data_IF_475379676345
#
_entry.id   IF_475379676345
#
_cell.length_a   1.000
_cell.length_b   1.000
_cell.length_c   1.000
_cell.angle_alpha   90.00
_cell.angle_beta   90.00
_cell.angle_gamma   90.00
#
_symmetry.space_group_name_H-M   'P 1'
#
loop_
_entity.id
_entity.type
_entity.pdbx_description
1 polymer ?
#
# COMPACT_ATOMS: atom_id res chain seq x y z
N UNK A 1 -26.10 -18.85 -9.63
CA UNK A 1 -25.94 -17.67 -8.33
C UNK A 1 -24.56 -18.89 -7.82
N UNK A 2 -23.57 -18.77 -8.06
CA UNK A 2 -22.39 -18.98 -8.22
C UNK A 2 -21.52 -18.28 -7.03
N UNK A 3 -21.88 -18.03 -5.93
CA UNK A 3 -21.22 -17.16 -4.96
C UNK A 3 -19.96 -18.09 -4.36
N UNK A 4 -19.30 -18.97 -5.05
CA UNK A 4 -18.09 -19.89 -4.99
C UNK A 4 -16.82 -19.87 -3.99
N UNK A 5 -16.47 -18.09 -4.82
CA UNK A 5 -14.77 -17.97 -5.04
C UNK A 5 -14.64 -16.42 -4.57
N UNK A 6 -15.71 -16.09 -4.03
CA UNK A 6 -15.49 -14.28 -3.72
C UNK A 6 -15.44 -14.58 -2.37
N UNK A 7 -14.22 -13.99 -1.63
CA UNK A 7 -14.10 -13.34 -0.22
C UNK A 7 -14.83 -12.27 0.51
N UNK A 8 -14.60 -12.24 1.39
CA UNK A 8 -15.20 -10.60 2.20
C UNK A 8 -14.18 -10.20 1.87
N UNK A 9 -15.13 -8.27 1.53
CA UNK A 9 -13.56 -7.00 1.10
C UNK A 9 -12.99 -6.87 2.75
N UNK A 10 -11.79 -6.78 1.96
CA UNK A 10 -10.61 -6.56 2.98
C UNK A 10 -10.66 -5.28 3.82
N UNK A 11 -11.65 -4.48 3.63
CA UNK A 11 -11.51 -2.98 4.50
C UNK A 11 -13.01 -3.41 5.51
N UNK A 12 -13.64 -4.24 5.33
CA UNK A 12 -14.80 -5.05 5.99
C UNK A 12 -14.45 -6.12 7.22
N UNK A 13 -13.47 -7.16 6.45
CA UNK A 13 -12.59 -7.81 7.81
C UNK A 13 -11.56 -6.82 8.61
N UNK A 14 -11.01 -5.85 8.33
CA UNK A 14 -10.29 -4.97 8.96
C UNK A 14 -10.97 -4.15 10.14
N UNK A 15 -12.48 -3.19 9.41
CA UNK A 15 -13.22 -3.03 10.40
C UNK A 15 -13.98 -3.88 11.56
N UNK A 16 -14.44 -5.02 10.84
CA UNK A 16 -14.63 -6.45 11.66
C UNK A 16 -13.48 -6.55 13.18
N UNK A 17 -11.66 -6.81 12.26
CA UNK A 17 -11.35 -7.00 13.50
C UNK A 17 -10.64 -5.57 14.20
N UNK A 18 -10.70 -4.42 14.25
CA UNK A 18 -10.84 -3.72 14.79
C UNK A 18 -12.25 -3.52 16.21
N UNK A 19 -13.11 -3.78 15.72
CA UNK A 19 -14.11 -4.50 16.68
C UNK A 19 -15.61 -3.72 16.54
N UNK A 20 -15.38 -3.12 15.37
CA UNK A 20 -16.85 -2.59 15.07
C UNK A 20 -17.72 -3.81 14.56
N UNK A 21 -19.05 -3.18 15.17
CA UNK A 21 -20.26 -4.21 15.35
C UNK A 21 -20.72 -4.81 14.08
N UNK A 22 -20.63 -5.83 13.77
CA UNK A 22 -20.57 -6.89 12.52
C UNK A 22 -22.08 -6.17 11.62
N UNK A 23 -23.38 -6.04 12.13
CA UNK A 23 -24.60 -5.68 11.77
C UNK A 23 -24.33 -4.03 10.99
N UNK A 24 -23.40 -3.42 11.89
CA UNK A 24 -22.65 -2.07 10.93
C UNK A 24 -22.08 -1.90 10.09
N UNK A 25 -21.08 -2.63 9.54
CA UNK A 25 -20.17 -3.17 8.39
C UNK A 25 -20.32 -4.45 7.76
N UNK A 26 -21.13 -5.34 7.78
CA UNK A 26 -21.19 -6.57 6.98
C UNK A 26 -22.58 -6.66 6.74
N UNK A 27 -22.59 -7.02 5.62
CA UNK A 27 -24.34 -7.29 5.09
C UNK A 27 -24.53 -8.72 5.05
N UNK A 28 -25.58 -9.14 5.40
CA UNK A 28 -26.26 -10.68 5.86
C UNK A 28 -25.69 -11.97 5.16
N UNK A 29 -24.97 -11.41 3.50
CA UNK A 29 -24.76 -12.44 2.79
C UNK A 29 -22.99 -12.57 3.32
N UNK A 30 -22.22 -11.36 3.81
CA UNK A 30 -20.71 -11.46 4.11
C UNK A 30 -20.89 -11.88 5.37
N UNK A 31 -21.83 -11.72 6.45
CA UNK A 31 -21.85 -12.43 7.67
C UNK A 31 -21.92 -13.70 7.60
N UNK A 32 -22.67 -14.42 6.64
CA UNK A 32 -23.21 -15.54 5.92
C UNK A 32 -21.67 -16.16 5.61
N UNK A 33 -20.87 -15.87 4.80
CA UNK A 33 -19.82 -15.82 4.14
C UNK A 33 -18.78 -16.77 5.65
N UNK A 34 -18.69 -15.50 6.09
CA UNK A 34 -17.43 -15.67 7.07
C UNK A 34 -17.87 -16.10 7.96
N UNK A 35 -19.02 -16.77 8.33
CA UNK A 35 -19.76 -18.19 9.29
C UNK A 35 -19.00 -19.28 8.80
N UNK A 36 -19.18 -19.26 7.40
CA UNK A 36 -18.92 -20.81 6.02
C UNK A 36 -17.32 -20.19 6.16
N UNK A 37 -16.73 -19.48 5.67
CA UNK A 37 -15.31 -19.24 4.94
C UNK A 37 -14.06 -19.66 6.34
N UNK A 38 -13.36 -20.00 6.07
CA UNK A 38 -12.37 -20.46 6.86
C UNK A 38 -10.88 -19.46 7.19
N UNK A 39 -10.96 -19.30 5.52
CA UNK A 39 -9.62 -18.11 5.13
C UNK A 39 -10.33 -16.59 5.94
N UNK A 40 -11.68 -16.49 5.31
CA UNK A 40 -11.70 -14.87 5.96
C UNK A 40 -11.81 -14.38 7.70
N UNK A 41 -12.30 -15.80 8.29
CA UNK A 41 -12.29 -16.35 9.49
C UNK A 41 -10.85 -15.86 9.88
N UNK A 42 -9.74 -16.25 9.58
CA UNK A 42 -8.05 -16.43 9.68
C UNK A 42 -7.94 -14.97 9.79
N UNK A 43 -7.90 -14.42 8.38
CA UNK A 43 -7.74 -13.11 8.39
C UNK A 43 -8.20 -11.99 9.52
N UNK A 44 -9.48 -12.14 9.61
CA UNK A 44 -10.46 -10.66 10.47
C UNK A 44 -9.46 -11.50 12.29
N UNK A 45 -9.38 -13.14 12.48
CA UNK A 45 -8.04 -13.15 13.88
C UNK A 45 -7.27 -12.78 13.40
N UNK A 46 -6.69 -12.77 12.48
CA UNK A 46 -5.01 -12.06 12.22
C UNK A 46 -5.40 -10.63 12.80
N UNK A 47 -5.68 -10.44 11.87
CA UNK A 47 -5.68 -8.53 11.95
C UNK A 47 -6.25 -8.36 13.43
N UNK A 48 -7.47 -8.70 14.47
CA UNK A 48 -7.85 -8.85 15.76
C UNK A 48 -6.67 -8.68 15.92
N UNK A 49 -5.69 -9.85 16.64
CA UNK A 49 -4.83 -9.54 17.21
C UNK A 49 -3.61 -8.80 17.15
N UNK A 50 -3.01 -7.82 15.60
CA UNK A 50 -2.84 -7.08 15.46
C UNK A 50 -3.52 -5.41 16.28
N UNK A 51 -4.76 -5.38 16.19
CA UNK A 51 -5.29 -4.27 17.18
C UNK A 51 -5.44 -4.61 18.39
N UNK A 52 -5.58 -6.01 18.95
CA UNK A 52 -5.21 -6.18 20.51
C UNK A 52 -4.01 -6.29 21.19
N UNK A 53 -2.92 -6.38 20.06
CA UNK A 53 -1.36 -5.49 20.69
C UNK A 53 -1.36 -4.54 20.75
N UNK A 54 -1.92 -3.50 19.59
CA UNK A 54 -1.75 -1.80 19.37
C UNK A 54 -2.60 -1.65 21.09
N UNK A 55 -3.36 -2.22 21.15
CA UNK A 55 -5.08 -1.73 22.42
C UNK A 55 -4.01 -2.35 23.50
N UNK A 56 -2.93 -3.04 23.76
CA UNK A 56 -2.50 -3.74 24.89
C UNK A 56 -1.29 -2.90 24.88
N UNK A 57 -0.77 -1.60 24.55
CA UNK A 57 0.40 -0.94 24.50
C UNK A 57 -0.33 0.29 25.83
N UNK A 58 0.78 0.67 26.29
CA UNK A 58 0.33 1.51 27.39
C UNK A 58 1.41 2.86 27.83
N UNK A 59 1.26 3.48 28.37
CA UNK A 59 2.65 4.48 28.88
C UNK A 59 3.51 4.25 29.05
N UNK A 60 3.99 3.08 30.07
CA UNK A 60 4.81 1.82 30.36
C UNK A 60 5.35 1.53 29.37
N UNK A 61 4.75 1.09 28.36
CA UNK A 61 5.65 0.75 27.16
C UNK A 61 6.15 1.91 26.32
N UNK A 62 6.12 2.90 26.89
CA UNK A 62 6.49 4.46 25.66
C UNK A 62 8.38 4.02 25.67
N UNK A 63 9.00 4.10 24.83
CA UNK A 63 10.47 4.31 24.57
C UNK A 63 11.04 5.06 24.82
N UNK A 64 11.53 4.96 26.09
CA UNK A 64 12.82 5.33 27.08
C UNK A 64 14.32 5.96 26.66
N UNK A 65 14.91 7.20 26.13
CA UNK A 65 16.28 7.06 25.49
C UNK A 65 16.86 6.02 27.07
N UNK A 66 18.01 5.13 26.70
CA UNK A 66 19.06 4.27 27.69
C UNK A 66 19.95 5.52 27.88
N UNK A 67 19.76 4.76 29.33
CA UNK A 67 21.54 5.79 30.25
C UNK A 67 22.68 6.11 29.00
N UNK A 68 23.42 7.57 29.22
CA UNK A 68 24.39 7.72 27.98
C UNK A 68 25.46 6.53 28.30
N UNK A 69 25.71 5.88 28.92
CA UNK A 69 26.68 4.85 28.82
C UNK A 69 26.25 3.30 28.38
N UNK A 70 25.05 3.31 27.90
CA UNK A 70 24.41 2.20 27.75
C UNK A 70 25.50 1.82 26.06
N UNK A 71 25.10 2.57 24.96
CA UNK A 71 25.52 2.86 23.82
C UNK A 71 27.05 2.16 23.91
N UNK A 72 27.64 2.87 24.77
CA UNK A 72 29.43 2.97 25.24
C UNK A 72 29.68 1.99 25.13
N UNK A 73 28.77 1.11 26.15
CA UNK A 73 29.23 -0.22 26.76
C UNK A 73 28.92 -1.28 26.15
N UNK A 74 27.96 -1.09 25.06
CA UNK A 74 27.75 -2.43 23.79
C UNK A 74 28.68 -2.07 23.07
N UNK A 75 29.42 -1.04 22.36
CA UNK A 75 30.42 -0.67 21.64
C UNK A 75 31.50 -1.07 22.24
N UNK A 76 32.06 -0.90 23.54
CA UNK A 76 33.31 -1.38 24.15
C UNK A 76 33.02 -3.15 24.06
N UNK A 77 32.18 -3.69 24.95
CA UNK A 77 31.73 -5.05 24.25
C UNK A 77 31.78 -5.99 23.13
N UNK A 78 31.40 -5.10 22.32
CA UNK A 78 31.17 -5.65 21.08
C UNK A 78 32.31 -5.70 19.80
N UNK A 79 33.32 -4.74 20.71
CA UNK A 79 34.70 -4.35 19.65
C UNK A 79 34.06 -3.67 18.55
N UNK A 80 32.78 -2.45 18.69
CA UNK A 80 32.77 -1.70 17.03
C UNK A 80 33.49 -0.73 17.23
N UNK A 81 33.61 -0.72 16.45
CA UNK A 81 34.77 0.98 15.30
C UNK A 81 33.92 2.41 15.92
N UNK A 82 34.87 3.45 16.38
CA UNK A 82 34.07 4.67 16.77
C UNK A 82 33.08 4.91 15.20
N UNK A 83 32.94 4.09 13.67
CA UNK A 83 32.77 4.42 12.40
C UNK A 83 30.55 4.12 12.97
N UNK A 84 30.96 3.33 13.56
CA UNK A 84 29.12 3.12 13.92
C UNK A 84 28.92 3.73 14.87
N UNK A 85 29.13 4.53 15.28
CA UNK A 85 29.32 5.37 17.39
C UNK A 85 28.05 6.31 17.12
N UNK A 86 27.78 6.94 15.68
CA UNK A 86 27.14 8.07 15.37
C UNK A 86 25.78 7.37 14.60
N UNK A 87 24.44 7.68 15.21
CA UNK A 87 23.43 6.78 13.92
C UNK A 87 23.53 8.00 13.21
N UNK A 88 23.59 7.31 11.97
CA UNK A 88 23.13 8.42 11.01
C UNK A 88 22.19 9.11 10.92
N UNK A 89 22.48 10.49 10.60
CA UNK A 89 21.51 11.65 10.75
C UNK A 89 20.91 11.04 9.77
N UNK A 90 19.35 11.61 10.20
CA UNK A 90 18.20 11.10 9.14
C UNK A 90 18.69 12.27 8.02
N UNK A 91 18.92 12.25 6.69
CA UNK A 91 19.59 12.61 6.01
C UNK A 91 18.95 13.86 5.68
N UNK A 92 18.83 15.26 5.75
CA UNK A 92 18.40 16.18 6.12
C UNK A 92 19.07 16.72 4.33
N UNK A 93 18.05 16.47 3.88
CA UNK A 93 18.70 17.03 2.55
C UNK A 93 18.45 18.60 2.34
N UNK A 94 19.90 18.90 2.71
CA UNK A 94 19.79 20.50 2.21
C UNK A 94 20.81 20.64 1.19
N UNK A 95 20.10 20.94 0.21
CA UNK A 95 20.07 21.49 -1.29
C UNK A 95 20.86 23.04 -0.76
N UNK A 96 22.32 22.61 -0.92
CA UNK A 96 23.05 23.54 -0.81
C UNK A 96 23.80 23.64 -2.40
N UNK A 97 23.27 24.31 -2.83
CA UNK A 97 23.81 24.68 -4.34
C UNK A 97 25.07 25.97 -3.88
N UNK A 98 26.33 25.62 -4.68
CA UNK A 98 26.98 26.27 -4.76
C UNK A 98 28.30 24.98 -5.66
N UNK A 99 28.32 25.44 -7.13
CA UNK A 99 29.32 24.95 -7.83
C UNK A 99 30.41 25.23 -7.52
N UNK A 100 31.38 24.42 -7.95
CA UNK A 100 32.61 25.13 -9.08
C UNK A 100 33.62 23.88 -9.56
N UNK A 101 33.81 23.91 -10.82
CA UNK A 101 34.52 23.49 -11.76
C UNK A 101 35.89 22.32 -11.09
N UNK A 102 35.82 21.10 -11.67
CA UNK A 102 37.09 19.89 -12.37
C UNK A 102 38.19 20.38 -11.54
N UNK A 103 38.84 19.96 -11.00
CA UNK A 103 40.03 18.75 -11.45
C UNK A 103 40.42 18.00 -10.23
N UNK A 104 40.89 16.40 -10.74
CA UNK A 104 41.30 15.37 -10.21
C UNK A 104 41.55 15.47 -8.74
N UNK A 105 41.66 14.36 -7.93
CA UNK A 105 42.78 13.91 -7.00
C UNK A 105 42.21 12.23 -6.70
N UNK A 106 42.92 11.15 -7.06
CA UNK A 106 42.68 9.72 -6.48
C UNK A 106 42.45 9.86 -5.04
N UNK A 107 41.39 9.66 -4.64
CA UNK A 107 40.78 9.31 -3.24
C UNK A 107 39.92 7.87 -3.40
N UNK A 108 40.54 6.97 -2.62
CA UNK A 108 39.44 5.52 -2.44
C UNK A 108 38.41 5.69 -1.98
N UNK A 109 37.18 6.01 -2.84
CA UNK A 109 35.72 5.95 -2.81
C UNK A 109 35.70 4.33 -2.11
N UNK A 110 35.60 3.94 -0.55
CA UNK A 110 35.64 2.51 0.07
C UNK A 110 34.19 3.08 0.62
N UNK A 111 33.39 2.26 -0.87
CA UNK A 111 32.07 2.23 -0.08
C UNK A 111 31.98 0.54 0.37
N UNK A 112 31.86 0.86 1.73
CA UNK A 112 31.96 -0.28 2.72
C UNK A 112 31.34 -1.57 2.11
N UNK A 113 31.80 -2.71 2.04
CA UNK A 113 31.02 -4.04 1.42
C UNK A 113 30.00 -4.23 2.33
N UNK A 114 29.00 -4.32 1.50
CA UNK A 114 27.05 -4.74 1.50
C UNK A 114 27.67 -6.22 2.18
N UNK A 115 27.63 -6.81 2.87
CA UNK A 115 27.56 -7.96 3.30
C UNK A 115 26.27 -8.94 3.24
N UNK A 116 25.88 -9.41 2.05
CA UNK A 116 24.81 -10.04 2.07
C UNK A 116 24.13 -11.34 3.41
N UNK A 117 23.53 -11.02 4.18
CA UNK A 117 23.29 -11.67 5.08
C UNK A 117 22.28 -13.37 4.24
N UNK A 118 23.36 -13.99 3.64
CA UNK A 118 22.86 -14.74 2.76
C UNK A 118 22.30 -15.72 4.44
N UNK A 119 21.35 -16.30 4.35
CA UNK A 119 20.45 -17.24 4.81
C UNK A 119 21.19 -18.27 5.34
N UNK A 120 21.93 -18.22 6.18
CA UNK A 120 22.11 -19.56 7.59
C UNK A 120 20.82 -19.97 7.63
N UNK A 121 19.84 -20.58 6.80
CA UNK A 121 19.45 -21.83 7.30
C UNK A 121 19.83 -23.06 7.29
N UNK A 122 20.70 -22.84 8.37
CA UNK A 122 21.38 -24.21 9.70
C UNK A 122 20.20 -25.25 9.43
N UNK A 123 20.59 -25.99 8.97
CA UNK A 123 19.88 -27.77 8.57
C UNK A 123 20.04 -28.12 10.14
N UNK A 124 19.16 -27.87 10.99
CA UNK A 124 19.30 -28.61 12.46
C UNK A 124 18.21 -29.34 12.51
N UNK A 125 18.43 -30.60 12.37
CA UNK A 125 17.85 -32.18 12.27
C UNK A 125 18.10 -31.74 13.88
N UNK A 126 17.10 -31.77 14.79
CA UNK A 126 16.89 -32.63 15.96
C UNK A 126 15.48 -31.92 16.71
N UNK A 127 14.42 -32.75 16.72
CA UNK A 127 13.33 -32.52 17.54
C UNK A 127 13.66 -31.74 19.48
N UNK A 128 12.39 -31.39 19.33
CA UNK A 128 11.93 -31.57 20.85
C UNK A 128 10.26 -30.73 20.90
N UNK A 129 9.62 -31.21 21.57
CA UNK A 129 8.12 -32.13 21.40
C UNK A 129 8.26 -31.02 22.63
N UNK A 130 6.48 -30.16 22.55
CA UNK A 130 6.09 -30.07 23.90
C UNK A 130 4.79 -28.94 23.59
N UNK A 131 4.16 -28.58 23.26
CA UNK A 131 2.64 -28.99 23.97
C UNK A 131 2.37 -28.06 25.16
N UNK A 132 1.53 -26.89 24.96
CA UNK A 132 0.11 -27.27 26.14
C UNK A 132 -0.66 -26.40 25.81
N UNK A 133 -2.03 -26.72 26.29
CA UNK A 133 -2.98 -26.45 25.92
C UNK A 133 -3.74 -25.38 26.89
N UNK A 134 -4.94 -24.18 26.69
CA UNK A 134 -6.28 -24.54 27.51
C UNK A 134 -6.16 -22.83 28.17
N UNK A 135 -7.27 -22.10 28.46
CA UNK A 135 -8.44 -22.31 28.66
C UNK A 135 -9.27 -20.84 28.27
N UNK A 136 -10.47 -21.11 27.48
CA UNK A 136 -11.50 -19.86 27.59
C UNK A 136 -11.95 -19.82 28.94
N UNK A 137 -12.18 -18.54 28.80
CA UNK A 137 -13.49 -17.58 29.48
C UNK A 137 -14.34 -16.59 29.08
N UNK A 138 -15.17 -16.53 29.32
CA UNK A 138 -16.07 -15.74 28.37
C UNK A 138 -17.08 -14.88 29.49
N UNK A 139 -17.00 -13.66 29.50
CA UNK A 139 -18.04 -13.17 30.26
C UNK A 139 -17.82 -11.28 29.78
N UNK A 140 -18.57 -10.92 29.03
CA UNK A 140 -20.10 -10.55 29.27
C UNK A 140 -20.30 -8.88 29.55
N UNK A 141 -20.76 -8.23 29.02
CA UNK A 141 -22.01 -7.13 29.19
C UNK A 141 -21.47 -5.66 29.80
N UNK A 142 -21.95 -4.72 29.28
CA UNK A 142 -22.72 -3.70 29.55
C UNK A 142 -21.26 -2.28 29.71
N UNK A 143 -21.61 -0.98 29.30
CA UNK A 143 -21.75 0.51 29.98
C UNK A 143 -21.38 1.23 29.83
N UNK A 144 -21.72 1.64 28.25
CA UNK A 144 -21.97 2.80 27.22
C UNK A 144 -22.24 4.26 28.39
N UNK A 145 -20.93 5.69 27.89
CA UNK A 145 -21.63 6.41 28.47
C UNK A 145 -21.41 7.46 27.08
N UNK A 146 -21.98 7.97 26.46
CA UNK A 146 -22.20 9.56 26.42
C UNK A 146 -21.65 10.54 26.17
N UNK A 147 -21.73 10.65 24.74
CA UNK A 147 -21.71 12.51 24.69
C UNK A 147 -21.04 12.02 22.82
N UNK A 148 -21.78 12.94 21.77
CA UNK A 148 -23.12 13.78 21.81
C UNK A 148 -22.77 14.16 20.92
N UNK A 149 -24.41 14.26 19.61
CA UNK A 149 -23.93 14.39 18.09
C UNK A 149 -25.63 14.38 17.87
N UNK A 150 -26.72 14.99 18.06
CA UNK A 150 -27.79 15.23 17.72
C UNK A 150 -28.20 16.25 16.25
N UNK A 151 -28.69 15.40 15.35
CA UNK A 151 -29.56 15.92 14.85
C UNK A 151 -30.72 15.10 14.12
N UNK A 152 -31.68 15.27 15.03
CA UNK A 152 -33.09 14.39 15.02
C UNK A 152 -33.83 14.75 13.55
N UNK A 153 -34.22 13.40 12.84
CA UNK A 153 -35.42 13.87 12.02
C UNK A 153 -36.41 14.67 12.30
N UNK A 154 -37.69 14.63 12.35
CA UNK A 154 -38.65 13.35 12.07
C UNK A 154 -39.41 13.41 10.34
N UNK A 155 -40.21 12.52 10.19
CA UNK A 155 -41.44 12.34 9.55
C UNK A 155 -41.85 12.30 8.13
N UNK A 156 -42.08 11.02 7.38
CA UNK A 156 -42.89 10.39 6.13
C UNK A 156 -44.11 11.45 5.56
N UNK A 157 -44.81 11.61 4.65
CA UNK A 157 -45.06 10.56 3.89
C UNK A 157 -45.27 11.47 2.42
N UNK A 158 -45.81 10.81 0.95
CA UNK A 158 -45.20 10.76 0.03
C UNK A 158 -45.11 11.74 -0.99
N UNK A 159 -44.66 11.80 -2.13
CA UNK A 159 -44.48 11.88 -3.67
C UNK A 159 -45.39 13.05 -3.88
N UNK A 160 -45.40 13.91 -5.52
CA UNK A 160 -44.45 13.68 -6.04
C UNK A 160 -43.51 14.47 -6.69
N UNK A 161 -42.09 14.83 -7.49
CA UNK A 161 -41.59 15.15 -8.32
C UNK A 161 -40.91 16.63 -8.00
N UNK A 162 -39.69 16.61 -7.61
CA UNK A 162 -38.93 17.76 -7.88
C UNK A 162 -37.09 17.69 -7.92
N UNK A 163 -37.07 17.92 -9.32
CA UNK A 163 -35.57 18.16 -9.38
C UNK A 163 -34.27 17.65 -8.02
N UNK A 164 -33.25 17.28 -9.27
CA UNK A 164 -32.26 16.78 -8.59
C UNK A 164 -31.60 18.03 -8.77
N UNK A 165 -31.01 18.08 -7.80
CA UNK A 165 -30.16 18.99 -7.23
C UNK A 165 -28.66 18.47 -7.57
N UNK A 166 -27.81 19.27 -8.37
CA UNK A 166 -26.58 18.10 -8.33
C UNK A 166 -25.68 18.27 -7.18
N UNK A 167 -25.11 17.50 -7.22
CA UNK A 167 -23.86 17.59 -6.60
C UNK A 167 -22.72 18.64 -7.14
N UNK A 168 -22.36 19.30 -5.84
CA UNK A 168 -21.32 20.35 -6.65
C UNK A 168 -20.29 20.17 -7.57
N UNK A 169 -20.25 20.30 -8.60
CA UNK A 169 -19.44 19.80 -9.65
C UNK A 169 -18.12 20.36 -8.89
N UNK A 170 -17.18 19.28 -8.98
CA UNK A 170 -15.99 19.32 -8.87
C UNK A 170 -15.06 19.86 -10.01
N UNK A 171 -14.48 21.34 -9.39
CA UNK A 171 -13.37 22.00 -10.89
C UNK A 171 -13.12 21.06 -11.89
N UNK A 172 -13.29 21.14 -12.95
CA UNK A 172 -12.81 20.92 -14.21
C UNK A 172 -11.51 20.34 -14.12
N UNK A 173 -10.78 19.28 -13.95
CA UNK A 173 -8.97 19.10 -13.97
C UNK A 173 -9.06 18.71 -15.26
N UNK A 174 -7.22 19.44 -15.20
CA UNK A 174 -6.89 19.62 -16.57
C UNK A 174 -6.06 18.22 -17.02
N UNK A 175 -6.55 18.06 -18.10
CA UNK A 175 -5.00 17.56 -18.47
C UNK A 175 -4.06 17.76 -19.18
N UNK A 176 -2.55 17.31 -18.81
CA UNK A 176 -1.61 18.00 -19.06
C UNK A 176 -0.75 17.13 -19.81
N UNK A 177 -0.76 16.40 -19.84
CA UNK A 177 -0.36 14.38 -20.73
C UNK A 177 -1.21 13.66 -21.26
N UNK A 178 -0.59 13.21 -22.12
CA UNK A 178 -1.23 11.72 -22.86
C UNK A 178 -0.53 10.74 -23.69
N UNK A 179 -1.09 9.82 -23.49
CA UNK A 179 0.32 8.36 -23.86
C UNK A 179 -1.22 6.99 -24.93
N UNK A 180 -0.69 6.77 -25.72
CA UNK A 180 -1.36 5.92 -26.49
C UNK A 180 -0.36 5.02 -25.75
N UNK A 181 -1.06 3.81 -25.14
CA UNK A 181 -0.75 2.63 -24.94
C UNK A 181 -0.73 1.06 -25.90
N UNK A 182 0.58 1.09 -26.14
CA UNK A 182 0.80 0.14 -27.21
C UNK A 182 1.32 -1.35 -26.97
N UNK A 183 0.50 -2.20 -27.50
CA UNK A 183 0.65 -3.76 -26.81
C UNK A 183 1.82 -4.32 -26.91
N UNK A 184 2.68 -4.98 -26.06
CA UNK A 184 3.27 -6.02 -26.00
C UNK A 184 3.27 -7.20 -26.33
N UNK A 185 4.59 -8.50 -27.25
CA UNK A 185 4.35 -9.11 -28.03
C UNK A 185 3.83 -10.72 -27.18
N UNK A 186 3.48 -10.39 -26.23
CA UNK A 186 2.40 -11.70 -25.54
C UNK A 186 0.94 -11.32 -24.92
N UNK A 187 1.09 -9.78 -25.50
CA UNK A 187 -0.56 -9.34 -25.38
C UNK A 187 -0.83 -8.63 -26.77
N UNK A 188 -0.80 -8.98 -28.10
CA UNK A 188 -1.34 -8.14 -29.23
C UNK A 188 -2.67 -7.66 -29.18
N UNK A 189 -3.48 -8.31 -28.44
CA UNK A 189 -5.14 -7.93 -28.95
C UNK A 189 -5.45 -6.36 -27.59
N UNK A 190 -4.19 -6.10 -26.62
CA UNK A 190 -4.15 -5.64 -26.11
C UNK A 190 -4.06 -4.06 -26.53
N UNK A 191 -5.31 -2.72 -26.39
CA UNK A 191 -4.77 -1.06 -26.60
C UNK A 191 -5.37 -0.67 -25.45
N UNK A 192 -4.95 0.34 -25.67
CA UNK A 192 -5.18 1.51 -23.87
C UNK A 192 -4.68 2.86 -24.57
N UNK A 193 -5.20 3.77 -23.81
CA UNK A 193 -4.92 5.50 -23.51
C UNK A 193 -4.79 5.88 -21.92
N UNK A 194 -3.70 6.87 -21.41
CA UNK A 194 -3.58 7.38 -21.01
C UNK A 194 -3.66 8.80 -20.85
N UNK A 195 -3.78 9.61 -19.73
CA UNK A 195 -3.82 10.54 -19.19
C UNK A 195 -3.92 11.04 -17.90
N UNK A 196 -2.58 12.13 -17.73
CA UNK A 196 -2.52 13.27 -16.79
C UNK A 196 -3.40 14.34 -16.33
N UNK A 197 -4.33 13.91 -15.62
CA UNK A 197 -4.80 15.15 -15.23
C UNK A 197 -4.54 16.23 -13.79
N UNK A 198 -4.32 17.22 -13.96
CA UNK A 198 -4.04 17.85 -12.64
C UNK A 198 -5.06 18.53 -11.94
N UNK A 199 -5.30 18.73 -11.05
CA UNK A 199 -6.32 19.89 -9.87
C UNK A 199 -5.74 20.90 -9.83
N UNK A 200 -6.64 21.98 -9.86
CA UNK A 200 -6.20 23.03 -9.31
C UNK A 200 -5.65 23.36 -7.95
N UNK A 201 -4.99 22.51 -7.23
CA UNK A 201 -4.20 22.74 -6.28
C UNK A 201 -2.88 21.89 -6.44
N UNK A 202 -2.95 21.42 -7.46
CA UNK A 202 -1.34 21.06 -8.70
C UNK A 202 -1.46 19.28 -8.10
N UNK A 203 -2.56 18.80 -7.49
CA UNK A 203 -2.67 17.09 -6.89
C UNK A 203 -2.80 16.61 -8.70
N UNK A 204 -1.99 15.69 -9.28
CA UNK A 204 -2.00 14.99 -10.34
C UNK A 204 -2.31 13.46 -10.26
N UNK A 205 -3.05 12.92 -11.26
CA UNK A 205 -3.69 11.41 -11.49
C UNK A 205 -3.34 11.14 -12.98
N UNK A 206 -3.04 9.96 -12.85
CA UNK A 206 -3.04 9.14 -13.84
C UNK A 206 -4.33 8.44 -14.35
N UNK A 207 -4.92 8.60 -15.47
CA UNK A 207 -6.06 8.15 -15.96
C UNK A 207 -5.91 7.12 -16.71
N UNK A 208 -6.41 5.89 -16.77
CA UNK A 208 -5.87 4.46 -17.87
C UNK A 208 -7.12 3.88 -18.32
N UNK A 209 -7.32 3.92 -19.56
CA UNK A 209 -7.99 3.50 -20.06
C UNK A 209 -7.62 1.69 -21.15
N UNK A 210 -8.38 0.50 -20.88
CA UNK A 210 -7.48 0.21 -21.71
C UNK A 210 -8.87 -1.35 -21.90
N UNK A 211 -8.13 -2.06 -22.89
CA UNK A 211 -8.76 -3.45 -23.13
C UNK A 211 -7.41 -4.50 -23.23
N UNK A 212 -7.61 -5.62 -22.71
CA UNK A 212 -7.28 -6.67 -22.66
C UNK A 212 -7.87 -7.93 -22.39
N UNK A 213 -7.39 -8.85 -23.19
CA UNK A 213 -7.89 -10.59 -22.98
C UNK A 213 -7.41 -10.49 -21.48
N UNK A 214 -8.34 -11.51 -20.75
CA UNK A 214 -8.54 -11.81 -18.78
C UNK A 214 -7.07 -12.55 -19.00
N UNK A 215 -6.50 -11.66 -17.42
CA UNK A 215 -5.24 -12.32 -16.74
C UNK A 215 -5.26 -13.92 -17.03
N UNK A 216 -3.87 -14.67 -16.93
CA UNK A 216 -3.75 -16.22 -16.20
C UNK A 216 -4.02 -16.18 -14.91
N UNK A 217 -5.11 -15.90 -14.35
CA UNK A 217 -5.17 -15.95 -12.60
C UNK A 217 -4.17 -14.32 -11.90
N UNK A 218 -3.77 -13.94 -12.87
CA UNK A 218 -3.37 -12.57 -12.42
C UNK A 218 -3.77 -11.36 -12.06
N UNK A 219 -3.57 -10.42 -11.62
CA UNK A 219 -4.31 -8.96 -11.68
C UNK A 219 -3.43 -7.53 -12.35
N UNK A 220 -4.37 -6.70 -12.43
CA UNK A 220 -3.61 -5.87 -13.63
C UNK A 220 -2.63 -4.66 -12.52
N UNK A 221 -1.71 -3.85 -13.01
CA UNK A 221 -1.27 -3.19 -12.13
C UNK A 221 -0.95 -1.89 -12.94
N UNK A 222 -0.86 -0.72 -12.40
CA UNK A 222 -0.67 0.16 -13.46
C UNK A 222 0.92 1.03 -12.84
N UNK A 223 1.83 0.87 -13.29
CA UNK A 223 3.00 1.97 -13.10
C UNK A 223 3.39 2.94 -13.53
N UNK A 224 4.21 3.98 -12.93
CA UNK A 224 5.21 5.32 -13.70
C UNK A 224 6.44 4.30 -13.88
N UNK A 225 7.24 4.16 -14.43
CA UNK A 225 8.63 3.55 -15.13
C UNK A 225 9.65 4.69 -15.85
N UNK A 226 11.00 5.10 -15.46
CA UNK A 226 11.40 6.15 -15.93
C UNK A 226 11.91 5.54 -17.31
N UNK A 227 11.92 7.20 -18.23
CA UNK A 227 12.81 6.90 -19.39
C UNK A 227 14.08 5.48 -19.92
N UNK A 228 14.87 5.27 -19.44
CA UNK A 228 15.71 4.52 -19.13
C UNK A 228 15.62 3.12 -18.38
N UNK A 229 13.99 2.85 -17.62
CA UNK A 229 13.78 1.41 -17.33
C UNK A 229 13.96 1.45 -15.96
N UNK A 230 15.43 2.29 -15.41
CA UNK A 230 15.95 2.27 -14.02
C UNK A 230 15.14 2.20 -12.61
N UNK A 231 13.77 3.21 -12.96
CA UNK A 231 13.31 3.12 -11.84
C UNK A 231 11.54 2.42 -12.09
N UNK A 232 10.80 2.24 -11.47
CA UNK A 232 9.30 1.83 -11.28
C UNK A 232 8.56 2.49 -9.91
N UNK A 233 7.42 2.88 -10.14
CA UNK A 233 6.64 3.25 -9.79
C UNK A 233 4.87 3.08 -9.35
N UNK A 234 5.43 1.74 -8.74
CA UNK A 234 3.63 1.57 -9.04
C UNK A 234 2.38 2.65 -8.05
N UNK A 235 1.39 2.35 -8.99
CA UNK A 235 0.08 3.54 -8.51
C UNK A 235 -1.36 3.00 -8.01
N UNK A 236 -0.91 1.82 -8.51
CA UNK A 236 -2.25 0.39 -7.93
C UNK A 236 -2.88 -0.35 -8.78
N UNK A 237 -3.87 -1.14 -8.26
CA UNK A 237 -4.90 -2.42 -9.26
C UNK A 237 -5.40 -1.48 -9.79
N UNK A 238 -5.59 -2.23 -11.39
CA UNK A 238 -6.11 -1.66 -12.48
C UNK A 238 -7.59 -2.91 -12.36
N UNK A 239 -8.37 -2.74 -11.43
CA UNK A 239 -10.00 -3.08 -11.49
C UNK A 239 -10.78 -3.08 -12.98
N UNK A 240 -10.72 -3.98 -13.84
CA UNK A 240 -11.99 -3.60 -15.11
C UNK A 240 -11.19 -2.93 -16.25
N UNK A 241 -11.43 -2.26 -16.62
CA UNK A 241 -10.81 -1.43 -18.21
C UNK A 241 -10.76 -0.12 -17.89
N UNK A 242 -10.26 0.21 -17.00
CA UNK A 242 -10.64 2.11 -16.56
C UNK A 242 -10.17 2.54 -15.00
N UNK A 243 -9.72 3.24 -14.81
CA UNK A 243 -9.34 3.68 -13.54
C UNK A 243 -8.34 4.57 -13.28
N UNK A 244 -8.38 6.11 -12.61
CA UNK A 244 -7.63 6.89 -11.71
C UNK A 244 -6.79 6.40 -10.51
N UNK A 245 -5.66 6.96 -10.90
CA UNK A 245 -4.06 6.47 -9.67
C UNK A 245 -3.91 7.82 -9.67
N UNK A 246 -3.30 8.45 -8.21
CA UNK A 246 -3.23 9.76 -8.07
C UNK A 246 -1.86 9.08 -7.95
N UNK A 247 -1.01 10.65 -8.49
CA UNK A 247 0.53 10.78 -8.48
C UNK A 247 1.05 10.70 -7.68
N UNK A 248 2.11 10.47 -6.61
CA UNK A 248 2.77 10.32 -5.65
C UNK A 248 3.23 12.08 -5.80
N UNK A 249 3.39 13.20 -5.17
CA UNK A 249 3.73 14.13 -5.01
C UNK A 249 5.23 14.38 -4.86
N UNK A 250 5.54 15.37 -5.87
CA UNK A 250 7.44 15.60 -6.15
C UNK A 250 7.85 14.46 -7.02
N UNK A 251 7.04 13.60 -7.46
CA UNK A 251 7.41 12.74 -8.78
C UNK A 251 7.38 13.54 -9.90
N UNK A 252 8.23 13.31 -10.59
CA UNK A 252 8.66 13.72 -11.96
C UNK A 252 8.23 13.35 -13.07
N UNK A 253 7.32 13.34 -13.60
CA UNK A 253 6.80 12.74 -15.14
C UNK A 253 7.22 13.15 -16.15
N UNK A 254 8.45 14.21 -16.20
CA UNK A 254 9.49 14.19 -17.15
C UNK A 254 10.52 12.76 -17.38
N UNK A 255 10.66 12.31 -15.80
CA UNK A 255 12.24 10.80 -15.92
C UNK A 255 10.96 9.79 -15.72
N UNK A 256 9.75 9.84 -15.05
CA UNK A 256 9.48 8.82 -14.96
C UNK A 256 8.03 9.26 -16.18
N UNK A 257 8.77 9.17 -17.51
CA UNK A 257 7.56 9.26 -18.40
C UNK A 257 6.85 8.02 -19.01
N UNK A 258 6.95 6.76 -19.04
CA UNK A 258 6.36 5.60 -19.09
C UNK A 258 5.49 5.03 -18.33
N UNK A 259 4.04 5.17 -19.41
CA UNK A 259 2.88 4.34 -18.31
C UNK A 259 2.86 2.81 -18.53
N UNK A 260 2.45 2.31 -17.63
CA UNK A 260 2.66 0.52 -18.18
C UNK A 260 1.54 -0.18 -17.37
N UNK A 261 0.50 -1.04 -18.11
CA UNK A 261 -0.06 -1.90 -17.51
C UNK A 261 0.58 -3.66 -17.52
N UNK A 262 0.84 -3.86 -16.26
CA UNK A 262 1.05 -5.19 -16.08
C UNK A 262 0.55 -5.90 -15.61
N UNK A 263 0.39 -7.35 -15.91
CA UNK A 263 0.23 -8.71 -15.21
C UNK A 263 0.88 -9.39 -14.26
N UNK A 264 0.30 -9.06 -12.78
CA UNK A 264 0.83 -9.40 -11.68
C UNK A 264 0.59 -10.61 -11.37
N UNK A 265 0.93 -11.03 -9.78
CA UNK A 265 1.02 -12.54 -9.77
C UNK A 265 0.66 -12.41 -7.97
N UNK A 266 -0.32 -13.59 -7.67
CA UNK A 266 -0.55 -13.76 -6.35
C UNK A 266 0.34 -14.15 -5.77
N UNK A 267 1.59 -14.23 -5.90
CA UNK A 267 2.82 -14.80 -5.52
C UNK A 267 3.28 -14.74 -4.19
N UNK A 268 3.17 -13.33 -3.75
CA UNK A 268 3.70 -12.40 -2.24
C UNK A 268 5.02 -11.61 -2.82
N UNK A 269 5.48 -11.61 -3.84
CA UNK A 269 6.34 -10.97 -4.50
C UNK A 269 5.65 -9.87 -5.22
N UNK A 270 6.00 -8.33 -4.53
CA UNK A 270 5.28 -7.12 -4.77
C UNK A 270 6.10 -6.45 -5.71
N UNK A 271 7.58 -6.88 -6.34
CA UNK A 271 7.94 -6.89 -7.28
C UNK A 271 7.45 -6.33 -8.69
N UNK A 272 7.29 -5.89 -9.59
CA UNK A 272 6.93 -5.85 -11.10
C UNK A 272 7.26 -7.03 -11.75
N UNK A 273 5.98 -7.55 -11.65
CA UNK A 273 6.54 -9.03 -12.92
C UNK A 273 7.38 -9.08 -14.08
N UNK A 274 7.39 -8.28 -14.64
CA UNK A 274 8.22 -8.10 -15.86
C UNK A 274 7.39 -8.06 -17.24
N UNK A 275 5.80 -8.91 -17.06
CA UNK A 275 4.60 -9.14 -18.15
C UNK A 275 4.16 -8.22 -18.34
N UNK A 276 4.58 -6.83 -19.22
CA UNK A 276 3.90 -5.95 -19.10
C UNK A 276 3.02 -5.95 -20.30
N UNK A 277 1.17 -6.13 -20.11
CA UNK A 277 0.39 -5.48 -20.98
C UNK A 277 0.34 -4.68 -22.21
N UNK A 278 0.37 -3.86 -21.79
CA UNK A 278 0.72 -2.27 -22.58
C UNK A 278 1.20 -1.16 -22.17
N UNK A 279 1.93 -0.72 -22.93
CA UNK A 279 2.88 0.29 -22.58
C UNK A 279 3.19 1.76 -23.82
N UNK A 280 3.42 3.25 -22.94
CA UNK A 280 3.24 4.21 -23.84
C UNK A 280 3.89 5.61 -23.13
N UNK A 281 4.87 6.19 -23.76
CA UNK A 281 5.48 7.37 -23.21
C UNK A 281 4.12 8.37 -23.20
N UNK A 282 4.23 9.23 -22.33
CA UNK A 282 3.71 10.87 -21.56
C UNK A 282 4.16 11.39 -22.76
N UNK A 283 3.22 12.29 -23.34
CA UNK A 283 3.65 13.65 -23.93
C UNK A 283 2.81 14.30 -23.91
N UNK A 284 2.96 15.99 -23.61
CA UNK A 284 2.13 16.81 -23.26
C UNK A 284 1.19 17.28 -24.17
N UNK A 285 0.28 17.91 -23.37
CA UNK A 285 -1.13 18.21 -24.11
C UNK A 285 -0.80 19.24 -24.88
#
# INVERSE_FOLDING_TARGET
>A
MQHGDQHVDPEVLALLALGEPADDVADAGQRAHLAACEACRTEVAALADVAATGRSVTDDDALVDPPAGVWASIHAELGLSDAVRDLPAPATTGTTDSGTTDSGTTGSDTTAPVVPLADRRRRYSGTWLAAAAGVALVAGVAGGVLWGGRDAAPVADPSPSATSTGSPSAPPELTVATATLDPLPDWPDATGDARVEEAPDGARSVVVQMQAPPTDGGYREVWLIADDLSGLVSLGVLSGTEGTFPVPDGLDLSTYSLVDVSEEHFDGDPAHSGDSIVRGGLTGA
#
